data_IF_296361853155
#
_entry.id   IF_296361853155
#
_cell.length_a   1.000
_cell.length_b   1.000
_cell.length_c   1.000
_cell.angle_alpha   90.00
_cell.angle_beta   90.00
_cell.angle_gamma   90.00
#
_symmetry.space_group_name_H-M   'P 1'
#
loop_
_entity.id
_entity.type
_entity.pdbx_description
1 polymer ?
#
# COMPACT_ATOMS: atom_id res chain seq x y z
N UNK A 1 -37.66 -54.69 28.43
CA UNK A 1 -38.47 -55.52 28.08
C UNK A 1 -39.02 -55.20 26.64
N UNK A 2 -37.77 -55.32 25.32
CA UNK A 2 -37.29 -56.40 24.56
C UNK A 2 -38.67 -56.45 23.59
N UNK A 3 -38.30 -56.56 22.30
CA UNK A 3 -37.17 -56.33 21.54
C UNK A 3 -37.96 -56.52 19.71
N UNK A 4 -37.01 -56.21 18.73
CA UNK A 4 -36.97 -56.58 17.61
C UNK A 4 -37.28 -55.66 16.30
N UNK A 5 -36.22 -55.19 15.42
CA UNK A 5 -36.16 -55.06 13.95
C UNK A 5 -36.86 -55.86 13.11
N UNK A 6 -37.25 -55.79 12.60
CA UNK A 6 -36.69 -55.62 11.37
C UNK A 6 -36.89 -54.84 9.67
N UNK A 7 -36.16 -55.18 8.99
CA UNK A 7 -35.83 -54.04 7.87
C UNK A 7 -36.56 -54.79 6.90
N UNK A 8 -36.42 -54.09 5.62
CA UNK A 8 -36.08 -54.29 4.17
C UNK A 8 -36.00 -52.52 3.63
N UNK A 9 -35.29 -52.11 2.71
CA UNK A 9 -34.52 -51.44 1.97
C UNK A 9 -35.26 -51.06 0.96
N UNK A 10 -35.32 -50.14 0.01
CA UNK A 10 -35.15 -49.75 -1.59
C UNK A 10 -35.82 -48.88 -1.35
N UNK A 11 -35.32 -47.58 -2.26
CA UNK A 11 -34.10 -47.21 -3.38
C UNK A 11 -33.66 -45.83 -3.16
N UNK A 12 -32.33 -45.81 -3.16
CA UNK A 12 -31.75 -44.41 -3.44
C UNK A 12 -32.27 -43.57 -4.71
N UNK A 13 -32.67 -42.38 -4.24
CA UNK A 13 -32.21 -41.50 -5.90
C UNK A 13 -31.74 -40.79 -5.13
N UNK A 14 -30.27 -40.44 -6.14
CA UNK A 14 -28.98 -38.94 -5.71
C UNK A 14 -29.63 -38.42 -6.98
N UNK A 15 -30.00 -37.19 -6.22
CA UNK A 15 -29.86 -35.88 -7.50
C UNK A 15 -28.32 -35.28 -6.60
N UNK A 16 -27.08 -35.50 -7.14
CA UNK A 16 -25.99 -34.22 -7.25
C UNK A 16 -26.28 -32.84 -7.91
N UNK A 17 -25.92 -32.23 -6.71
CA UNK A 17 -25.98 -30.39 -6.82
C UNK A 17 -24.42 -30.67 -6.47
N UNK A 18 -23.99 -30.06 -7.48
CA UNK A 18 -21.94 -29.89 -7.73
C UNK A 18 -22.08 -28.26 -6.94
N UNK A 19 -20.64 -28.56 -5.89
CA UNK A 19 -19.73 -27.50 -5.77
C UNK A 19 -20.31 -26.85 -3.96
N UNK A 20 -20.51 -27.04 -3.51
CA UNK A 20 -20.21 -26.44 -2.92
C UNK A 20 -18.57 -25.44 -2.11
N UNK A 21 -17.81 -25.14 -2.60
CA UNK A 21 -16.73 -24.99 -2.51
C UNK A 21 -16.61 -24.59 -0.98
N UNK A 22 -16.57 -24.61 -0.23
CA UNK A 22 -15.91 -24.65 0.96
C UNK A 22 -14.52 -23.34 0.60
N UNK A 23 -14.81 -22.36 0.71
CA UNK A 23 -13.29 -22.07 0.03
C UNK A 23 -12.75 -21.81 1.15
N UNK A 24 -12.24 -22.79 2.00
CA UNK A 24 -10.72 -22.56 2.92
C UNK A 24 -10.17 -21.78 2.66
N UNK A 25 -10.20 -20.51 3.11
CA UNK A 25 -8.74 -19.91 2.45
C UNK A 25 -7.89 -20.27 3.76
N UNK A 26 -7.60 -21.01 3.45
CA UNK A 26 -5.74 -21.30 3.94
C UNK A 26 -5.47 -19.98 3.81
N UNK A 27 -5.65 -19.02 5.16
CA UNK A 27 -4.64 -17.98 4.81
C UNK A 27 -3.48 -18.44 4.53
N UNK A 28 -2.40 -18.11 3.58
CA UNK A 28 -0.77 -18.34 3.37
C UNK A 28 -0.17 -17.67 3.87
N UNK A 29 -0.37 -17.57 5.59
CA UNK A 29 0.64 -17.31 6.65
C UNK A 29 2.21 -17.11 5.80
N UNK A 30 2.33 -16.70 4.88
CA UNK A 30 3.30 -16.70 4.37
C UNK A 30 4.75 -16.01 5.43
N UNK A 31 5.18 -16.66 5.99
CA UNK A 31 5.67 -16.10 7.28
C UNK A 31 6.80 -14.72 7.00
N UNK A 32 6.81 -13.88 6.72
CA UNK A 32 7.03 -12.98 6.12
C UNK A 32 7.76 -12.49 8.08
N UNK A 33 8.38 -13.28 8.46
CA UNK A 33 8.88 -12.63 9.85
C UNK A 33 10.40 -13.27 9.95
N UNK A 34 11.18 -12.29 10.27
CA UNK A 34 12.67 -13.06 10.13
C UNK A 34 13.55 -12.74 8.59
N UNK A 35 13.21 -11.58 8.22
CA UNK A 35 14.70 -11.26 7.74
C UNK A 35 14.61 -9.46 7.46
N UNK A 36 14.95 -8.94 8.24
CA UNK A 36 14.55 -7.47 8.65
C UNK A 36 15.93 -6.97 7.56
N UNK A 37 15.91 -7.27 5.83
CA UNK A 37 16.24 -6.53 5.00
C UNK A 37 15.60 -5.30 5.22
N UNK A 38 16.11 -3.80 5.58
CA UNK A 38 15.34 -2.65 5.43
C UNK A 38 15.69 -2.27 4.04
N UNK A 39 14.72 -2.70 3.22
CA UNK A 39 14.63 -2.31 2.24
C UNK A 39 13.63 -1.15 1.87
N UNK A 40 13.13 -0.44 0.76
CA UNK A 40 12.98 1.20 0.50
C UNK A 40 11.22 0.31 0.55
N UNK A 41 10.36 1.08 1.12
CA UNK A 41 9.29 0.77 1.11
C UNK A 41 8.48 1.84 -0.32
N UNK A 42 8.46 1.27 -1.01
CA UNK A 42 7.58 1.76 -2.30
C UNK A 42 6.35 1.38 -2.86
N UNK A 43 5.31 2.70 -2.80
CA UNK A 43 3.77 2.05 -2.89
C UNK A 43 3.17 3.35 -3.38
N UNK A 44 1.73 3.27 -3.94
CA UNK A 44 1.03 4.37 -3.95
C UNK A 44 -0.06 4.56 -3.10
N UNK A 45 -0.73 5.65 -2.98
CA UNK A 45 -1.49 6.30 -1.55
C UNK A 45 -2.22 7.34 -2.08
N UNK A 46 -3.46 6.96 -1.52
CA UNK A 46 -4.26 8.11 -1.79
C UNK A 46 -4.81 8.47 -0.45
N UNK A 47 -4.50 9.48 0.34
CA UNK A 47 -4.89 9.94 1.62
C UNK A 47 -6.68 9.85 1.81
N UNK A 48 -7.13 9.81 3.05
CA UNK A 48 -8.94 10.34 3.01
C UNK A 48 -8.73 11.97 2.58
N UNK A 49 -9.81 12.31 2.17
CA UNK A 49 -9.97 13.29 1.82
C UNK A 49 -9.58 14.46 1.18
N UNK A 50 -8.60 13.59 0.17
CA UNK A 50 -7.63 14.15 -0.80
C UNK A 50 -7.90 13.82 -2.59
N UNK A 51 -7.83 14.46 -3.11
CA UNK A 51 -8.08 14.64 -4.75
C UNK A 51 -6.75 13.50 -5.13
N UNK A 52 -5.61 13.99 -4.68
CA UNK A 52 -4.16 13.29 -5.33
C UNK A 52 -3.98 12.16 -4.84
N UNK A 53 -3.23 11.67 -6.12
CA UNK A 53 -2.73 10.29 -5.39
C UNK A 53 -1.27 9.96 -5.42
N UNK A 54 -0.81 9.33 -4.64
CA UNK A 54 0.62 9.66 -4.47
C UNK A 54 1.60 8.46 -4.85
N UNK A 55 2.73 8.73 -5.22
CA UNK A 55 3.96 7.77 -5.20
C UNK A 55 4.71 8.11 -3.83
N UNK A 56 4.93 7.25 -2.78
CA UNK A 56 5.56 6.92 -1.52
C UNK A 56 6.88 6.25 -1.96
N UNK A 57 7.90 6.83 -1.47
CA UNK A 57 9.35 6.40 -0.96
C UNK A 57 9.68 6.45 0.03
N UNK A 58 9.86 5.57 1.24
CA UNK A 58 10.09 5.55 2.43
C UNK A 58 11.65 4.74 2.72
N UNK A 59 12.84 5.45 2.79
CA UNK A 59 14.11 5.01 3.03
C UNK A 59 14.67 5.18 4.56
N UNK A 60 14.96 3.98 5.18
CA UNK A 60 15.69 4.33 7.03
C UNK A 60 17.02 4.83 6.40
N UNK A 61 17.28 6.27 7.25
CA UNK A 61 18.51 7.10 7.05
C UNK A 61 19.47 7.06 8.13
N UNK A 62 20.35 7.09 8.87
CA UNK A 62 21.36 7.45 9.37
C UNK A 62 21.55 8.74 10.03
N UNK A 63 21.55 8.84 10.90
CA UNK A 63 21.98 10.06 11.94
C UNK A 63 22.74 10.96 10.93
N UNK A 64 23.83 10.63 10.80
CA UNK A 64 24.80 11.12 9.61
C UNK A 64 24.08 11.96 8.37
N UNK A 65 23.67 11.26 7.80
CA UNK A 65 22.78 11.48 6.77
C UNK A 65 21.77 12.59 7.10
N UNK A 66 21.04 12.70 8.26
CA UNK A 66 20.18 13.23 8.71
C UNK A 66 20.71 14.73 9.14
N UNK A 67 21.52 14.78 9.90
CA UNK A 67 22.37 16.09 10.09
C UNK A 67 22.65 16.55 8.69
N UNK A 68 23.39 16.35 7.50
CA UNK A 68 23.44 16.44 6.29
C UNK A 68 22.84 16.56 5.58
N UNK A 69 21.38 16.25 5.81
CA UNK A 69 19.94 17.25 4.68
C UNK A 69 19.78 18.55 5.62
N UNK A 70 19.83 18.36 7.07
CA UNK A 70 19.58 19.03 7.84
C UNK A 70 20.20 20.67 8.04
N UNK A 71 21.40 20.40 7.30
CA UNK A 71 22.57 21.40 7.19
C UNK A 71 22.54 22.07 5.85
N UNK A 72 21.93 21.14 4.54
CA UNK A 72 21.61 21.47 3.72
C UNK A 72 20.17 22.01 2.84
N UNK A 73 19.32 22.11 4.38
CA UNK A 73 17.90 22.04 3.50
C UNK A 73 17.50 23.19 2.62
N UNK A 74 18.53 24.80 2.65
CA UNK A 74 18.17 25.82 1.79
C UNK A 74 19.01 25.36 0.48
N UNK A 75 18.75 24.36 0.18
CA UNK A 75 20.00 23.88 -0.95
C UNK A 75 19.64 23.12 -1.72
N UNK A 76 18.22 22.31 -1.38
CA UNK A 76 17.52 21.28 -1.93
C UNK A 76 16.61 21.60 -2.58
N UNK A 77 16.87 21.67 -4.14
CA UNK A 77 15.69 22.46 -4.98
C UNK A 77 14.61 20.89 -5.06
N UNK A 78 13.52 20.99 -4.20
CA UNK A 78 12.20 20.53 -4.81
C UNK A 78 11.16 20.15 -5.52
N UNK A 79 11.20 19.48 -6.66
CA UNK A 79 9.87 20.00 -7.55
C UNK A 79 8.56 20.23 -6.80
N UNK A 80 7.96 21.03 -7.56
CA UNK A 80 6.57 21.61 -6.65
C UNK A 80 5.37 20.70 -6.67
N UNK A 81 6.17 19.24 -7.42
CA UNK A 81 5.05 17.86 -7.05
C UNK A 81 5.32 16.95 -6.07
N UNK A 82 7.02 17.56 -5.34
CA UNK A 82 7.42 16.56 -4.73
C UNK A 82 7.27 17.19 -3.00
N UNK A 83 6.86 16.64 -1.85
CA UNK A 83 6.97 16.86 -0.69
C UNK A 83 7.79 15.73 0.12
N UNK A 84 8.67 15.72 1.21
CA UNK A 84 9.23 14.96 2.11
C UNK A 84 9.18 15.13 3.29
N UNK A 85 9.34 14.69 4.10
CA UNK A 85 9.56 14.70 5.27
C UNK A 85 9.79 13.14 6.33
N UNK A 86 10.71 13.60 7.37
CA UNK A 86 11.33 12.54 8.50
C UNK A 86 10.21 11.69 8.70
N UNK A 87 10.46 11.03 9.54
CA UNK A 87 9.58 9.93 10.53
C UNK A 87 10.23 9.10 10.97
N UNK A 88 10.29 9.37 12.36
CA UNK A 88 10.88 8.28 13.61
C UNK A 88 10.02 7.06 14.16
N UNK A 89 10.63 5.86 13.88
CA UNK A 89 9.49 4.97 14.53
C UNK A 89 9.54 4.59 16.00
N UNK A 90 8.47 4.53 16.17
CA UNK A 90 8.59 4.03 18.28
C UNK A 90 9.37 3.19 18.66
N UNK A 91 9.18 1.59 17.48
CA UNK A 91 9.88 0.68 18.37
C UNK A 91 11.16 0.54 18.84
N UNK A 92 12.30 1.03 17.68
CA UNK A 92 13.75 0.98 17.82
C UNK A 92 14.32 2.17 17.21
N UNK A 93 13.75 3.37 17.40
CA UNK A 93 14.10 4.52 17.12
C UNK A 93 14.55 4.99 15.83
N UNK A 94 14.66 3.74 14.32
CA UNK A 94 15.08 3.84 13.61
C UNK A 94 14.13 5.46 12.39
N UNK A 95 14.63 5.96 12.08
CA UNK A 95 14.60 7.21 11.23
C UNK A 95 14.81 7.05 9.72
N UNK A 96 13.35 7.64 9.23
CA UNK A 96 12.99 7.22 7.97
C UNK A 96 12.63 8.60 7.08
N UNK A 97 13.62 8.46 5.97
CA UNK A 97 12.77 9.45 4.95
C UNK A 97 11.38 9.27 4.48
N UNK A 98 10.99 10.18 4.27
CA UNK A 98 9.30 9.79 3.41
C UNK A 98 9.43 10.87 2.54
N UNK A 99 9.40 10.69 1.12
CA UNK A 99 9.29 11.05 -0.21
C UNK A 99 8.25 10.79 -1.09
N UNK A 100 7.10 12.14 -1.00
CA UNK A 100 5.50 11.54 -1.69
C UNK A 100 6.14 12.40 -3.17
N UNK A 101 5.43 11.96 -4.13
CA UNK A 101 5.50 12.56 -5.12
C UNK A 101 3.63 12.52 -5.66
N UNK A 102 2.96 13.36 -6.24
CA UNK A 102 2.25 13.79 -6.84
C UNK A 102 1.81 12.92 -8.57
N UNK A 103 1.21 11.65 -7.99
CA UNK A 103 1.18 10.77 -9.79
C UNK A 103 -0.15 12.04 -10.72
N UNK A 104 0.66 11.99 -10.99
CA UNK A 104 -0.16 12.58 -12.92
C UNK A 104 -1.32 11.67 -12.96
N UNK A 105 -2.52 12.18 -12.92
CA UNK A 105 -3.67 10.95 -13.43
C UNK A 105 -3.23 10.37 -14.48
N UNK A 106 -3.05 11.30 -15.93
CA UNK A 106 -2.45 10.78 -16.99
C UNK A 106 -1.52 9.52 -17.23
N UNK A 107 -0.84 9.37 -15.94
CA UNK A 107 0.25 8.81 -15.36
C UNK A 107 -0.75 7.02 -15.47
N UNK A 108 -1.55 7.56 -14.57
CA UNK A 108 -2.17 6.59 -14.09
C UNK A 108 -3.78 6.04 -14.96
N UNK A 109 -3.64 6.50 -15.77
CA UNK A 109 -4.42 6.39 -16.78
C UNK A 109 -3.73 4.91 -17.87
N UNK A 110 -2.74 5.35 -18.17
CA UNK A 110 -2.42 5.39 -19.29
C UNK A 110 -1.31 3.65 -18.39
N UNK A 111 -1.06 3.69 -17.49
CA UNK A 111 -0.84 2.67 -16.67
C UNK A 111 -1.58 1.80 -16.20
N UNK A 112 -3.25 1.12 -16.65
CA UNK A 112 -4.14 1.06 -16.51
C UNK A 112 -4.06 0.54 -17.90
N UNK A 113 -4.23 1.01 -18.92
CA UNK A 113 -4.88 1.24 -20.34
C UNK A 113 -3.92 0.19 -20.87
N UNK A 114 -2.50 0.43 -20.79
CA UNK A 114 -1.40 -0.15 -21.33
C UNK A 114 -1.67 -1.70 -21.69
N UNK A 115 -1.66 -2.35 -20.07
CA UNK A 115 -1.72 -3.52 -19.95
C UNK A 115 -3.04 -4.36 -20.36
N UNK A 116 -3.96 -3.41 -20.10
CA UNK A 116 -5.72 -4.34 -20.35
C UNK A 116 -6.06 -4.24 -21.77
N UNK A 117 -6.17 -3.39 -22.50
CA UNK A 117 -6.42 -2.74 -23.45
C UNK A 117 -5.67 -2.65 -24.85
N UNK A 118 -4.13 -2.24 -24.46
CA UNK A 118 -3.29 -2.13 -25.52
C UNK A 118 -3.61 -0.47 -25.73
N UNK A 119 -4.29 0.24 -25.12
CA UNK A 119 -4.41 1.77 -25.60
C UNK A 119 -3.31 2.23 -24.62
N UNK A 120 -2.40 3.85 -24.89
CA UNK A 120 -1.77 4.49 -25.03
C UNK A 120 -2.76 6.10 -24.93
N UNK A 121 -2.95 6.51 -24.28
CA UNK A 121 -3.09 8.10 -23.77
C UNK A 121 -2.61 9.00 -24.12
N UNK A 122 -2.56 10.17 -25.40
CA UNK A 122 -1.76 11.38 -25.78
C UNK A 122 -1.56 11.97 -24.35
N UNK A 123 -0.37 12.31 -23.36
CA UNK A 123 -0.46 12.87 -21.93
C UNK A 123 -1.23 14.82 -22.14
N UNK A 124 -1.94 15.32 -21.61
CA UNK A 124 -2.52 16.58 -21.99
C UNK A 124 -1.48 17.39 -21.07
N UNK A 125 -0.30 18.03 -21.37
CA UNK A 125 0.40 19.04 -21.11
C UNK A 125 0.24 20.14 -20.16
N UNK A 126 -1.07 20.16 -19.68
CA UNK A 126 -1.84 20.92 -18.67
C UNK A 126 -1.32 20.74 -16.73
N UNK A 127 -1.47 19.31 -16.86
CA UNK A 127 -1.50 19.00 -15.46
C UNK A 127 -0.70 19.50 -14.04
N UNK A 128 -1.48 20.87 -13.76
CA UNK A 128 -0.31 21.15 -12.74
C UNK A 128 -0.18 20.66 -11.80
N UNK A 129 0.36 19.45 -11.50
CA UNK A 129 1.18 18.90 -10.11
C UNK A 129 1.82 19.61 -9.04
N UNK A 130 0.79 20.09 -8.44
CA UNK A 130 1.59 21.54 -7.71
C UNK A 130 0.85 21.43 -5.78
N UNK A 131 2.02 20.43 -4.75
CA UNK A 131 1.16 20.72 -3.24
C UNK A 131 0.52 21.65 -2.82
N UNK A 132 -0.64 21.39 -2.04
CA UNK A 132 -1.14 22.49 -1.56
C UNK A 132 -0.50 22.74 -0.41
N UNK A 133 -0.35 23.42 0.73
CA UNK A 133 -0.23 23.10 1.89
C UNK A 133 -0.75 22.04 2.92
N UNK A 134 -2.12 22.61 2.69
CA UNK A 134 -3.52 21.46 4.32
C UNK A 134 -3.00 20.05 3.15
N UNK A 135 -2.77 20.20 2.00
CA UNK A 135 -2.18 18.12 1.64
C UNK A 135 -1.68 17.77 1.72
N UNK A 136 -0.22 18.56 2.49
CA UNK A 136 1.14 18.30 2.89
C UNK A 136 0.72 17.98 4.15
N UNK A 137 0.20 18.88 5.18
CA UNK A 137 -0.19 18.29 6.43
C UNK A 137 -0.91 16.88 6.59
N UNK A 138 -1.99 16.93 5.63
CA UNK A 138 -3.04 15.64 5.87
C UNK A 138 -2.34 14.53 5.36
N UNK A 139 -1.50 14.63 4.41
CA UNK A 139 -0.98 13.58 3.67
C UNK A 139 0.11 12.71 5.11
N UNK A 140 1.10 14.23 5.52
CA UNK A 140 2.03 13.56 6.47
C UNK A 140 1.17 12.87 7.40
N UNK A 141 0.18 13.45 8.14
CA UNK A 141 -0.55 12.60 9.57
C UNK A 141 -0.82 11.24 8.93
N UNK A 142 -2.07 10.97 7.86
CA UNK A 142 -2.09 10.01 7.13
C UNK A 142 -1.38 8.89 6.93
N UNK A 143 0.09 9.25 6.76
CA UNK A 143 1.48 8.18 6.58
C UNK A 143 1.88 8.02 7.62
N UNK A 144 1.91 8.91 8.68
CA UNK A 144 2.46 8.21 9.61
C UNK A 144 2.01 7.64 10.45
N UNK A 145 0.56 7.64 10.53
CA UNK A 145 -0.70 6.55 11.21
C UNK A 145 -0.57 5.44 10.49
N UNK A 146 -0.04 5.46 8.96
CA UNK A 146 -0.30 4.35 7.73
C UNK A 146 1.19 3.27 8.65
N UNK A 147 1.79 3.88 8.13
CA UNK A 147 3.89 3.70 8.48
C UNK A 147 3.66 3.07 9.61
N UNK A 148 3.41 3.80 11.36
CA UNK A 148 2.75 2.58 12.02
C UNK A 148 2.49 1.48 12.27
N UNK A 149 1.13 1.51 10.89
CA UNK A 149 0.58 -0.18 11.82
C UNK A 149 1.30 -0.89 10.48
N UNK A 150 2.34 -0.65 9.75
CA UNK A 150 3.11 -1.41 8.76
C UNK A 150 4.53 -2.07 9.18
N UNK A 151 5.23 -0.53 9.86
CA UNK A 151 6.73 -0.91 10.29
C UNK A 151 6.51 -1.17 11.93
N UNK A 152 5.45 -1.80 12.52
CA UNK A 152 5.65 -1.95 13.94
C UNK A 152 5.46 -3.54 13.48
N UNK A 153 5.90 -4.63 12.49
CA UNK A 153 5.80 -5.90 12.55
C UNK A 153 7.37 -6.19 12.43
#
# INVERSE_FOLDING_TARGET
MDAQNTSINSSNQYYDNPGQISVNSSIVQDNFVINQLVRPIKFIYQPPNDIDIYHIKCEEISIQLLNEISSNVSNINFNQNEYFFFYQQQNDNRIYQVVCEIVSPSFIINFLNKPIYGIEIEQNIGEELIFKFDQKENLKFCLIQYLNRFLLN
#
